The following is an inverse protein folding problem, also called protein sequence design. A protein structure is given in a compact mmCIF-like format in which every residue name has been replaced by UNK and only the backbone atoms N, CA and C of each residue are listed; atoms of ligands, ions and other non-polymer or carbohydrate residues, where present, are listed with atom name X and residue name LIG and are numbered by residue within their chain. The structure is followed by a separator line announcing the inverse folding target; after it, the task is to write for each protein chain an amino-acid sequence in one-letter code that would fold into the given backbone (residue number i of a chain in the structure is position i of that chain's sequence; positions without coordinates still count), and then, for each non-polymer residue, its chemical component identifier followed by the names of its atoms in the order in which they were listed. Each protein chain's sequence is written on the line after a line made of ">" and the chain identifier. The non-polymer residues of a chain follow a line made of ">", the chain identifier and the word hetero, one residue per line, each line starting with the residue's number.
data_IF_287229327531
#
_entry.id   IF_287229327531
#
_cell.length_a   1.000
_cell.length_b   1.000
_cell.length_c   1.000
_cell.angle_alpha   90.00
_cell.angle_beta   90.00
_cell.angle_gamma   90.00
#
_symmetry.space_group_name_H-M   'P 1'
#
loop_
_entity.id
_entity.type
_entity.pdbx_description
1 polymer ?
#
# COMPACT_ATOMS: atom_id res chain seq x y z
N UNK A 1 -15.01 51.12 26.22
CA UNK A 1 -13.35 52.47 26.31
C UNK A 1 -13.11 51.66 25.12
N UNK A 2 -12.88 51.12 24.21
CA UNK A 2 -12.03 52.10 22.90
C UNK A 2 -10.44 51.27 22.79
N UNK A 3 -10.83 50.77 21.72
CA UNK A 3 -8.92 50.63 21.10
C UNK A 3 -8.42 51.59 20.54
N UNK A 4 -7.62 51.49 19.97
CA UNK A 4 -7.22 51.44 18.66
C UNK A 4 -5.77 50.91 17.93
N UNK A 5 -6.33 49.98 16.43
CA UNK A 5 -5.04 49.40 16.00
C UNK A 5 -3.55 50.45 15.88
N UNK A 6 -2.54 49.67 14.97
CA UNK A 6 -1.81 50.13 13.89
C UNK A 6 -1.13 49.06 13.45
N UNK A 7 -1.97 48.36 12.51
CA UNK A 7 -1.95 48.90 11.21
C UNK A 7 -0.37 48.40 10.05
N UNK A 8 -1.07 47.52 8.96
CA UNK A 8 0.15 47.09 8.10
C UNK A 8 0.35 48.28 7.36
N UNK A 9 1.38 47.89 6.09
CA UNK A 9 2.04 48.35 5.16
C UNK A 9 2.74 47.57 4.31
N UNK A 10 1.88 47.20 3.15
CA UNK A 10 2.30 46.60 2.08
C UNK A 10 2.90 47.49 1.24
N UNK A 11 3.65 47.22 0.32
CA UNK A 11 4.06 48.17 -0.57
C UNK A 11 4.00 47.56 -1.88
N UNK A 12 3.06 47.39 -3.14
CA UNK A 12 2.46 47.00 -4.23
C UNK A 12 3.06 47.92 -4.99
N UNK A 13 3.65 48.01 -6.13
CA UNK A 13 3.66 49.25 -7.36
C UNK A 13 3.63 47.96 -8.56
N UNK A 14 2.23 48.28 -9.56
CA UNK A 14 2.14 47.38 -10.75
C UNK A 14 2.68 48.37 -11.70
N UNK A 15 2.60 47.68 -12.90
CA UNK A 15 3.18 47.70 -14.19
C UNK A 15 2.50 48.64 -15.26
N UNK A 16 2.92 49.52 -16.39
CA UNK A 16 2.17 49.77 -16.82
C UNK A 16 3.13 50.26 -18.57
N UNK A 17 2.62 49.92 -19.47
CA UNK A 17 3.33 49.89 -20.68
C UNK A 17 3.48 51.34 -21.64
N UNK A 18 4.61 51.42 -22.04
CA UNK A 18 4.78 52.10 -23.62
C UNK A 18 5.88 51.59 -24.93
N UNK A 19 5.49 51.43 -25.78
CA UNK A 19 6.49 51.51 -27.14
C UNK A 19 6.77 52.14 -28.08
N UNK A 20 7.89 52.34 -28.72
CA UNK A 20 7.98 52.18 -30.31
C UNK A 20 9.38 52.74 -30.73
N UNK A 21 9.86 51.83 -31.55
CA UNK A 21 10.91 51.44 -32.94
C UNK A 21 12.51 52.30 -32.73
N UNK A 22 13.05 51.76 -32.78
CA UNK A 22 14.78 51.72 -34.05
C UNK A 22 14.91 53.03 -34.23
N UNK A 23 16.74 52.83 -33.67
CA UNK A 23 16.92 52.83 -35.53
C UNK A 23 18.79 52.79 -34.88
N UNK A 24 19.40 51.67 -35.75
CA UNK A 24 20.66 51.62 -36.06
C UNK A 24 21.35 52.75 -34.78
N UNK A 25 23.08 52.73 -34.24
CA UNK A 25 24.05 51.61 -35.14
C UNK A 25 24.99 51.70 -33.58
N UNK A 26 26.15 50.96 -33.82
CA UNK A 26 27.51 50.11 -34.97
C UNK A 26 28.58 49.15 -33.63
N UNK A 27 28.15 48.15 -34.23
CA UNK A 27 30.21 47.75 -33.83
C UNK A 27 30.61 46.21 -34.63
N UNK A 28 31.58 46.91 -35.03
CA UNK A 28 31.93 45.64 -36.35
C UNK A 28 33.75 45.05 -35.24
N UNK A 29 34.23 43.71 -34.99
CA UNK A 29 35.65 43.05 -35.79
C UNK A 29 35.23 41.61 -34.92
N UNK A 30 36.16 41.16 -35.48
CA UNK A 30 36.85 41.09 -37.07
C UNK A 30 36.65 39.52 -37.62
N UNK A 31 37.11 39.54 -39.28
CA UNK A 31 36.93 38.63 -39.72
C UNK A 31 38.18 37.38 -39.77
N UNK A 32 37.61 36.19 -39.26
CA UNK A 32 38.75 35.18 -39.87
C UNK A 32 38.55 34.68 -41.66
N UNK A 33 39.10 33.59 -41.86
CA UNK A 33 39.81 33.03 -43.33
C UNK A 33 39.15 31.81 -43.46
N UNK A 34 38.65 31.84 -44.57
CA UNK A 34 37.88 30.52 -45.17
C UNK A 34 39.00 29.69 -46.02
N UNK A 35 39.18 28.56 -45.88
CA UNK A 35 39.75 27.39 -46.04
C UNK A 35 38.54 26.72 -47.40
N UNK A 36 39.65 26.08 -48.37
CA UNK A 36 38.46 25.85 -49.60
C UNK A 36 37.51 24.20 -49.59
N UNK A 37 36.24 24.64 -49.80
CA UNK A 37 35.39 23.52 -49.88
C UNK A 37 36.15 22.25 -50.21
N UNK A 38 36.32 21.23 -49.52
CA UNK A 38 36.12 19.52 -49.90
C UNK A 38 34.56 19.39 -50.50
N UNK A 39 34.30 18.65 -51.70
CA UNK A 39 32.89 18.37 -51.97
C UNK A 39 32.61 17.14 -50.97
N UNK A 40 30.72 17.62 -50.44
CA UNK A 40 30.01 16.93 -50.05
C UNK A 40 30.19 15.35 -50.24
N UNK A 41 30.04 14.42 -49.47
CA UNK A 41 30.23 13.32 -49.45
C UNK A 41 28.22 13.26 -49.39
N UNK A 42 27.89 12.52 -50.39
CA UNK A 42 26.30 11.97 -50.37
C UNK A 42 25.76 11.47 -49.22
N UNK A 43 24.93 12.24 -48.59
CA UNK A 43 23.54 11.45 -47.40
C UNK A 43 23.34 10.33 -48.03
N UNK A 44 24.08 9.82 -46.53
CA UNK A 44 23.35 8.43 -45.97
C UNK A 44 22.33 8.67 -45.55
N UNK A 45 20.99 7.50 -46.46
CA UNK A 45 20.03 7.49 -46.09
C UNK A 45 19.75 7.10 -44.69
N UNK A 46 19.20 8.12 -44.03
CA UNK A 46 18.64 7.82 -42.70
C UNK A 46 18.13 6.33 -42.05
N UNK A 47 18.81 5.61 -41.50
CA UNK A 47 18.48 4.24 -40.66
C UNK A 47 16.82 4.23 -40.25
N UNK A 48 15.81 3.56 -40.66
CA UNK A 48 14.66 3.73 -40.08
C UNK A 48 15.28 3.38 -38.52
N UNK A 49 13.98 4.71 -37.95
CA UNK A 49 14.37 4.13 -36.45
C UNK A 49 13.08 3.40 -36.38
N UNK A 50 14.03 2.34 -35.39
CA UNK A 50 13.55 0.94 -34.96
C UNK A 50 12.73 1.57 -34.09
N UNK A 51 11.19 0.96 -34.18
CA UNK A 51 10.10 1.17 -33.20
C UNK A 51 10.45 1.41 -31.64
N UNK A 52 9.81 2.22 -30.86
CA UNK A 52 10.05 2.05 -29.90
C UNK A 52 9.09 1.37 -29.53
N UNK A 53 9.80 0.46 -28.69
CA UNK A 53 8.40 -1.12 -28.47
C UNK A 53 8.03 -0.17 -26.94
N UNK A 54 6.66 0.10 -26.93
CA UNK A 54 5.79 0.41 -25.77
C UNK A 54 6.10 -0.39 -24.63
N UNK A 55 6.98 -1.00 -24.24
CA UNK A 55 6.70 -1.45 -22.76
C UNK A 55 5.71 -1.07 -21.80
N UNK A 56 4.79 -1.65 -21.72
CA UNK A 56 3.66 -1.66 -21.67
C UNK A 56 4.52 -2.72 -20.05
N UNK A 57 4.97 -2.17 -18.78
CA UNK A 57 6.00 -3.19 -18.38
C UNK A 57 4.71 -3.56 -17.12
N UNK A 58 4.14 -4.45 -17.12
CA UNK A 58 3.31 -4.92 -16.27
C UNK A 58 3.94 -5.89 -15.49
N UNK A 59 3.83 -5.11 -14.04
CA UNK A 59 3.89 -5.61 -12.28
C UNK A 59 4.10 -6.87 -12.52
N UNK A 60 5.07 -7.77 -12.84
CA UNK A 60 4.97 -9.14 -12.56
C UNK A 60 5.51 -9.99 -10.70
N UNK A 61 4.82 -10.67 -10.34
CA UNK A 61 4.90 -11.56 -9.36
C UNK A 61 6.20 -12.28 -9.38
N UNK A 62 7.26 -12.83 -8.55
CA UNK A 62 8.32 -13.56 -8.67
C UNK A 62 7.79 -15.20 -9.37
N UNK A 63 7.19 -15.30 -9.89
CA UNK A 63 6.61 -16.38 -10.60
C UNK A 63 5.96 -16.15 -11.67
N UNK A 64 6.27 -14.50 -12.41
CA UNK A 64 5.74 -14.00 -13.46
C UNK A 64 3.97 -13.81 -13.92
N UNK A 65 3.15 -13.81 -12.47
CA UNK A 65 2.27 -13.21 -12.40
C UNK A 65 1.93 -11.66 -12.93
N UNK A 66 1.03 -11.50 -13.77
CA UNK A 66 0.49 -9.88 -13.63
C UNK A 66 -0.07 -9.75 -12.30
N UNK A 67 0.67 -8.57 -12.22
CA UNK A 67 -0.70 -7.70 -10.65
C UNK A 67 -1.70 -6.82 -11.20
N UNK A 68 -2.73 -7.30 -10.51
CA UNK A 68 -4.10 -6.43 -10.45
C UNK A 68 -4.80 -6.77 -9.26
N UNK A 69 -5.58 -5.27 -8.72
CA UNK A 69 -6.38 -5.98 -8.30
C UNK A 69 -7.81 -4.92 -8.32
N UNK A 70 -8.37 -5.40 -7.77
CA UNK A 70 -9.96 -4.81 -7.90
C UNK A 70 -10.32 -3.22 -7.06
N UNK A 71 -11.30 -2.56 -7.30
CA UNK A 71 -11.09 -1.23 -6.85
C UNK A 71 -11.65 -1.15 -5.46
N UNK A 72 -11.18 -0.19 -4.23
CA UNK A 72 -11.09 -0.23 -3.22
C UNK A 72 -13.29 -0.35 -2.42
N UNK A 73 -13.30 -0.96 -1.91
CA UNK A 73 -14.79 -1.61 -1.68
C UNK A 73 -14.85 -2.67 -2.33
N UNK A 74 -14.79 -2.93 -3.53
CA UNK A 74 -15.07 -3.65 -4.66
C UNK A 74 -14.87 -5.47 -3.51
N UNK A 75 -15.90 -5.77 -2.96
CA UNK A 75 -16.34 -7.06 -2.20
C UNK A 75 -16.32 -8.12 -3.06
N UNK A 76 -16.11 -9.19 -2.72
CA UNK A 76 -16.94 -10.20 -3.10
C UNK A 76 -18.20 -10.39 -2.90
N UNK A 77 -19.13 -11.09 -3.76
CA UNK A 77 -20.41 -11.21 -3.83
C UNK A 77 -21.19 -11.75 -2.96
N UNK A 78 -22.59 -10.80 -2.21
CA UNK A 78 -22.74 -11.45 -1.09
C UNK A 78 -21.62 -11.45 0.68
N UNK A 79 -20.25 -10.86 0.11
CA UNK A 79 -19.87 -10.38 1.44
C UNK A 79 -19.76 -9.12 2.19
N UNK A 80 -19.94 -7.85 1.70
CA UNK A 80 -20.71 -7.07 2.66
C UNK A 80 -21.09 -5.41 1.92
N UNK A 81 -20.86 -4.49 2.46
CA UNK A 81 -21.29 -3.18 1.33
C UNK A 81 -19.69 -2.47 0.56
N UNK A 82 -18.79 -3.00 1.71
CA UNK A 82 -17.72 -2.59 1.43
C UNK A 82 -17.66 -0.79 1.47
N UNK A 83 -15.95 -0.74 1.11
CA UNK A 83 -15.89 0.85 1.90
C UNK A 83 -15.03 1.59 0.78
N UNK A 84 -15.69 2.38 0.06
CA UNK A 84 -14.81 3.16 -1.35
C UNK A 84 -13.48 4.11 -0.78
N UNK A 85 -12.89 4.14 0.05
CA UNK A 85 -11.82 4.80 0.29
C UNK A 85 -10.58 4.46 -0.35
N UNK A 86 -10.46 5.81 -1.27
CA UNK A 86 -8.74 5.53 -2.10
C UNK A 86 -7.24 6.03 -1.49
N UNK A 87 -7.42 6.50 0.21
CA UNK A 87 -6.28 6.72 0.34
C UNK A 87 -5.59 6.02 0.98
N UNK A 88 -3.82 6.70 0.35
CA UNK A 88 -2.94 5.97 0.74
C UNK A 88 -2.42 6.45 1.73
N UNK A 89 -2.41 6.64 2.99
CA UNK A 89 -1.94 6.81 4.48
C UNK A 89 -1.08 6.78 4.90
N UNK A 90 -0.23 5.57 4.30
CA UNK A 90 1.35 5.57 4.62
C UNK A 90 1.65 5.13 3.28
N UNK A 91 2.81 5.93 2.55
CA UNK A 91 3.40 5.96 0.83
C UNK A 91 4.19 4.88 1.11
N UNK A 92 5.05 5.62 1.99
CA UNK A 92 6.20 5.00 2.84
C UNK A 92 6.50 3.56 2.98
N UNK A 93 6.00 3.03 3.26
CA UNK A 93 6.21 1.46 4.31
C UNK A 93 6.27 0.29 3.07
N UNK A 94 6.78 -0.02 3.63
CA UNK A 94 7.00 -1.95 2.67
C UNK A 94 5.59 -2.63 2.44
N UNK A 95 5.67 -3.80 1.67
CA UNK A 95 4.42 -4.47 1.93
C UNK A 95 4.92 -5.29 2.69
N UNK A 96 4.08 -5.64 4.47
CA UNK A 96 4.35 -6.20 5.57
C UNK A 96 4.81 -8.13 5.10
N UNK A 97 4.77 -8.48 3.72
CA UNK A 97 5.67 -10.38 3.44
C UNK A 97 6.45 -10.30 2.58
N UNK A 98 7.75 -10.89 2.79
CA UNK A 98 8.66 -11.61 2.12
C UNK A 98 8.31 -11.69 0.72
N UNK A 99 6.86 -12.57 0.69
CA UNK A 99 7.29 -13.25 -1.16
C UNK A 99 6.25 -12.85 -1.67
N UNK A 100 5.46 -13.22 -2.55
CA UNK A 100 4.23 -12.97 -3.29
C UNK A 100 3.16 -13.20 -2.26
N UNK A 101 1.68 -12.53 -2.65
CA UNK A 101 1.01 -12.38 -1.83
C UNK A 101 -0.86 -12.15 -2.50
N UNK A 102 -1.59 -12.65 -1.84
CA UNK A 102 -2.98 -12.50 -2.32
C UNK A 102 -4.05 -11.84 -1.49
N UNK A 103 -4.17 -10.73 -1.42
CA UNK A 103 -5.30 -10.00 -0.80
C UNK A 103 -6.36 -10.60 -1.13
N UNK A 104 -7.17 -11.50 -0.50
CA UNK A 104 -8.91 -12.33 -0.44
C UNK A 104 -9.23 -12.56 0.62
N UNK A 105 -10.68 -12.77 0.50
CA UNK A 105 -11.49 -13.32 1.41
C UNK A 105 -11.08 -14.54 2.22
N UNK A 106 -11.34 -14.67 3.27
CA UNK A 106 -10.74 -15.79 4.62
C UNK A 106 -12.23 -16.35 4.97
N UNK A 107 -13.17 -15.73 4.67
CA UNK A 107 -14.93 -16.29 5.62
C UNK A 107 -15.74 -16.56 3.46
N UNK A 108 -15.52 -16.05 2.89
CA UNK A 108 -16.00 -16.42 1.55
C UNK A 108 -15.41 -16.70 0.46
N UNK A 109 -14.28 -16.95 0.30
CA UNK A 109 -13.91 -18.19 -0.72
C UNK A 109 -13.31 -19.16 -0.43
N UNK A 110 -13.17 -20.58 -0.92
CA UNK A 110 -12.59 -21.18 -0.72
C UNK A 110 -11.97 -21.46 0.75
N UNK A 111 -12.01 -22.51 1.30
CA UNK A 111 -11.92 -22.71 2.37
C UNK A 111 -12.28 -22.05 3.95
N UNK A 112 -13.09 -20.69 3.55
CA UNK A 112 -13.75 -20.21 4.23
C UNK A 112 -15.13 -20.82 4.71
N UNK A 113 -15.50 -20.08 5.89
CA UNK A 113 -17.50 -20.70 6.34
C UNK A 113 -17.92 -20.23 5.87
N UNK A 114 -18.25 -19.18 4.78
CA UNK A 114 -19.44 -19.00 3.65
C UNK A 114 -19.00 -19.11 2.67
N UNK A 115 -17.65 -20.07 1.99
CA UNK A 115 -17.35 -20.09 0.92
C UNK A 115 -18.49 -20.60 -0.07
N UNK A 116 -19.50 -21.49 0.30
CA UNK A 116 -20.58 -21.87 -0.97
C UNK A 116 -21.31 -21.11 -1.13
N UNK A 117 -21.86 -19.52 0.21
CA UNK A 117 -22.36 -18.75 -0.71
C UNK A 117 -22.28 -18.02 -2.44
N UNK A 118 -20.98 -18.16 -2.69
CA UNK A 118 -20.41 -17.66 -3.81
C UNK A 118 -20.28 -18.93 -4.42
N UNK A 119 -20.42 -20.16 -4.41
CA UNK A 119 -20.04 -21.28 -4.61
C UNK A 119 -18.72 -21.89 -4.67
N UNK A 120 -17.72 -20.98 -3.70
CA UNK A 120 -16.53 -21.04 -3.55
C UNK A 120 -16.15 -22.36 -2.82
N UNK A 121 -16.99 -23.26 -2.89
CA UNK A 121 -16.53 -24.66 -1.79
C UNK A 121 -15.48 -25.33 -1.87
N UNK A 122 -14.36 -25.73 -0.85
CA UNK A 122 -13.58 -26.52 -1.01
C UNK A 122 -12.39 -26.47 0.24
N UNK A 123 -11.02 -26.89 0.00
CA UNK A 123 -10.32 -26.11 1.40
C UNK A 123 -9.36 -24.81 0.91
N UNK A 124 -8.99 -24.30 1.66
CA UNK A 124 -8.13 -22.99 1.55
C UNK A 124 -7.12 -23.13 0.63
N UNK A 125 -6.50 -23.91 0.43
CA UNK A 125 -5.40 -24.59 -0.76
C UNK A 125 -5.82 -24.22 -2.33
N UNK A 126 -7.52 -23.95 -2.07
CA UNK A 126 -7.46 -23.80 -3.56
C UNK A 126 -6.85 -22.94 -4.36
N UNK A 127 -6.05 -23.69 -5.60
CA UNK A 127 -5.38 -22.20 -6.52
C UNK A 127 -5.84 -20.99 -6.83
N UNK A 128 -7.34 -21.11 -6.55
CA UNK A 128 -8.06 -19.33 -7.27
C UNK A 128 -7.81 -18.69 -5.91
N UNK A 129 -6.93 -19.24 -4.85
CA UNK A 129 -6.76 -18.03 -3.69
C UNK A 129 -5.39 -17.89 -3.98
N UNK A 130 -4.80 -17.68 -4.46
CA UNK A 130 -3.40 -17.94 -4.93
C UNK A 130 -3.17 -17.39 -6.42
N UNK A 131 -3.91 -16.28 -6.69
CA UNK A 131 -3.88 -15.23 -7.87
C UNK A 131 -4.50 -14.46 -8.16
N UNK A 132 -4.60 -13.68 -8.91
CA UNK A 132 -4.88 -11.87 -9.10
C UNK A 132 -6.21 -11.81 -10.10
N UNK A 133 -7.27 -11.04 -10.09
CA UNK A 133 -6.78 -10.02 -9.38
C UNK A 133 -7.12 -9.82 -7.63
N UNK A 134 -6.24 -8.95 -7.11
CA UNK A 134 -6.92 -9.02 -5.60
C UNK A 134 -7.89 -8.22 -5.31
N UNK A 135 -8.75 -8.93 -4.32
CA UNK A 135 -10.04 -8.09 -3.80
C UNK A 135 -9.91 -7.82 -2.43
N UNK A 136 -10.51 -6.52 -2.20
CA UNK A 136 -10.68 -6.13 -0.98
C UNK A 136 -11.76 -6.80 0.13
N UNK A 137 -11.19 -6.50 1.40
CA UNK A 137 -11.66 -7.53 2.43
C UNK A 137 -12.01 -6.34 3.67
N UNK A 138 -11.56 -4.69 3.38
CA UNK A 138 -11.93 -4.10 4.70
C UNK A 138 -13.68 -3.92 4.72
N UNK A 139 -14.44 -3.86 5.50
CA UNK A 139 -15.76 -3.38 5.54
C UNK A 139 -16.14 -5.09 5.25
N UNK A 140 -15.63 -6.11 5.08
CA UNK A 140 -16.38 -7.31 4.71
C UNK A 140 -16.64 -7.83 6.04
N UNK A 141 -18.22 -8.48 5.87
CA UNK A 141 -19.18 -8.88 7.45
C UNK A 141 -18.47 -9.64 8.13
N UNK A 142 -18.76 -8.89 9.72
CA UNK A 142 -17.97 -9.36 10.61
C UNK A 142 -19.37 -8.53 11.78
N UNK A 143 -19.33 -9.93 12.91
CA UNK A 143 -20.03 -9.31 14.07
C UNK A 143 -19.02 -7.96 14.85
N UNK A 144 -18.92 -7.01 14.30
CA UNK A 144 -17.70 -6.36 14.86
C UNK A 144 -18.10 -4.62 14.36
N UNK A 145 -18.70 -3.92 15.29
CA UNK A 145 -18.95 -2.84 15.31
C UNK A 145 -17.53 -1.62 14.94
N UNK A 146 -17.09 -1.02 13.77
CA UNK A 146 -15.93 0.02 13.92
C UNK A 146 -16.49 1.49 13.14
N UNK A 147 -15.64 2.78 12.76
CA UNK A 147 -16.03 3.98 12.81
C UNK A 147 -15.91 3.98 11.02
N UNK A 148 -15.76 3.00 10.44
CA UNK A 148 -15.82 3.40 8.58
C UNK A 148 -16.42 2.52 7.99
N UNK A 149 -17.18 1.61 8.57
CA UNK A 149 -17.74 0.51 8.26
C UNK A 149 -19.59 0.53 8.97
N UNK A 150 -20.35 1.46 8.40
CA UNK A 150 -21.62 1.90 9.81
C UNK A 150 -22.15 0.67 9.96
N UNK A 151 -22.63 -0.81 9.36
CA UNK A 151 -23.46 -1.76 9.41
C UNK A 151 -22.41 -3.10 10.00
N UNK A 152 -21.18 -2.67 10.46
CA UNK A 152 -20.21 -3.18 11.09
C UNK A 152 -19.43 -3.97 10.18
N UNK A 153 -18.13 -4.56 10.07
CA UNK A 153 -17.46 -4.94 9.28
C UNK A 153 -15.88 -5.35 9.85
N UNK A 154 -14.74 -5.85 8.84
CA UNK A 154 -14.13 -6.54 8.76
C UNK A 154 -12.90 -5.37 9.19
N UNK A 155 -11.88 -5.43 10.45
CA UNK A 155 -11.21 -4.33 10.83
C UNK A 155 -10.01 -4.58 10.09
N UNK A 156 -9.22 -5.20 9.80
CA UNK A 156 -8.09 -4.92 8.53
C UNK A 156 -8.52 -5.43 7.43
N UNK A 157 -7.94 -6.27 6.72
CA UNK A 157 -7.58 -7.55 5.59
C UNK A 157 -7.09 -8.62 5.71
N UNK A 158 -7.32 -9.43 4.56
CA UNK A 158 -6.86 -10.45 4.97
C UNK A 158 -5.72 -10.63 3.65
N UNK A 159 -4.62 -11.11 4.54
CA UNK A 159 -3.39 -11.51 3.49
C UNK A 159 -3.09 -12.85 3.07
N UNK A 160 -3.19 -13.78 2.09
CA UNK A 160 -2.50 -14.95 2.04
C UNK A 160 -1.04 -14.60 1.39
N UNK A 161 -0.33 -15.60 2.25
CA UNK A 161 1.35 -15.56 1.13
C UNK A 161 1.02 -16.33 -0.07
N UNK A 162 2.47 -16.05 -1.24
CA UNK A 162 2.96 -17.06 -2.28
C UNK A 162 2.49 -18.27 -2.24
N UNK A 163 2.04 -18.78 -1.42
CA UNK A 163 1.43 -20.41 -1.47
C UNK A 163 0.82 -20.67 0.04
N UNK A 164 0.27 -21.71 -0.63
CA UNK A 164 -0.90 -22.42 0.53
C UNK A 164 0.03 -23.27 1.54
N UNK A 165 0.21 -23.15 2.85
CA UNK A 165 1.07 -23.42 3.90
C UNK A 165 1.14 -25.17 3.94
N UNK A 166 2.28 -25.72 2.92
CA UNK A 166 2.05 -27.16 3.46
C UNK A 166 2.05 -28.00 4.60
N UNK A 167 1.34 -29.12 4.60
CA UNK A 167 1.80 -30.40 5.53
C UNK A 167 3.17 -30.21 6.13
N UNK A 168 4.12 -29.57 5.30
CA UNK A 168 5.98 -29.92 5.92
C UNK A 168 5.36 -28.58 6.92
N UNK A 169 5.01 -27.63 7.24
CA UNK A 169 5.21 -26.45 8.04
C UNK A 169 6.57 -25.83 7.23
N UNK A 170 6.48 -25.56 5.93
CA UNK A 170 7.04 -24.60 5.29
C UNK A 170 6.14 -23.34 5.33
N UNK A 171 7.02 -21.83 5.60
CA UNK A 171 5.55 -20.76 5.53
C UNK A 171 6.54 -19.56 5.37
N UNK A 172 5.87 -18.63 5.15
CA UNK A 172 6.44 -17.15 4.50
C UNK A 172 6.07 -16.08 5.72
N UNK A 173 7.41 -15.21 5.68
CA UNK A 173 7.56 -14.10 6.81
C UNK A 173 6.86 -13.09 6.56
N UNK A 174 6.39 -12.37 7.73
CA UNK A 174 5.99 -11.48 7.70
C UNK A 174 6.64 -10.47 8.19
N UNK A 175 6.97 -9.50 7.88
CA UNK A 175 8.07 -8.37 8.19
C UNK A 175 7.25 -6.89 8.84
N UNK A 176 8.37 -5.88 9.53
CA UNK A 176 8.03 -4.63 9.85
C UNK A 176 7.80 -3.93 8.50
N UNK A 177 6.46 -3.38 8.22
CA UNK A 177 6.35 -2.75 7.52
C UNK A 177 7.22 -1.40 7.28
N UNK A 178 7.50 -0.78 8.72
CA UNK A 178 8.14 0.21 9.34
C UNK A 178 8.89 0.49 10.24
N UNK A 179 9.47 1.40 10.33
CA UNK A 179 10.46 1.36 11.53
C UNK A 179 9.37 1.89 12.80
N UNK A 180 9.83 1.33 13.95
CA UNK A 180 8.62 1.13 15.23
C UNK A 180 9.53 0.58 16.17
N UNK A 181 8.46 0.60 17.27
CA UNK A 181 8.63 -0.33 18.34
C UNK A 181 7.43 -2.08 18.68
N UNK A 182 7.99 -3.15 18.98
CA UNK A 182 7.15 -3.53 19.46
C UNK A 182 5.87 -3.27 20.82
N UNK A 183 4.49 -3.37 20.74
CA UNK A 183 4.32 -3.12 22.17
C UNK A 183 2.99 -3.66 22.58
N UNK A 184 2.77 -4.57 23.86
CA UNK A 184 1.98 -5.02 24.19
C UNK A 184 1.75 -6.66 23.81
N UNK A 185 2.77 -7.07 23.56
CA UNK A 185 3.16 -8.43 22.67
C UNK A 185 3.18 -9.38 24.02
N UNK A 186 3.39 -9.33 25.23
CA UNK A 186 3.32 -9.84 26.37
C UNK A 186 2.07 -10.00 26.68
N UNK A 187 1.80 -11.28 27.01
CA UNK A 187 0.45 -11.86 27.33
C UNK A 187 -0.08 -11.76 25.68
N UNK A 188 -0.46 -11.52 25.00
CA UNK A 188 -1.08 -11.19 23.90
C UNK A 188 -0.65 -13.11 23.24
N UNK A 189 -2.09 -13.05 22.61
CA UNK A 189 -2.36 -14.43 22.15
C UNK A 189 -2.10 -14.76 20.68
N UNK A 190 -2.68 -13.63 19.25
CA UNK A 190 -2.76 -13.99 18.01
C UNK A 190 -2.44 -12.41 17.42
N UNK A 191 -1.77 -11.62 18.17
CA UNK A 191 -1.69 -10.11 17.75
C UNK A 191 0.13 -9.82 17.97
N UNK A 192 0.46 -9.17 16.56
CA UNK A 192 1.97 -8.70 17.56
C UNK A 192 1.57 -7.44 16.90
N UNK A 193 1.78 -6.31 17.82
CA UNK A 193 1.37 -4.61 17.37
C UNK A 193 2.61 -3.71 17.14
N UNK A 194 3.07 -3.03 16.23
CA UNK A 194 4.09 -1.97 15.86
C UNK A 194 3.47 -1.08 16.04
N UNK A 195 4.51 -0.10 16.27
CA UNK A 195 4.18 1.30 16.86
C UNK A 195 4.96 2.44 16.45
N UNK A 196 4.43 2.98 14.92
CA UNK A 196 5.46 3.89 15.12
C UNK A 196 5.92 4.98 15.51
N UNK A 197 7.19 6.11 15.76
CA UNK A 197 7.53 7.08 16.54
C UNK A 197 6.34 8.18 16.40
N UNK A 198 5.52 8.32 15.24
CA UNK A 198 4.16 9.31 15.26
C UNK A 198 2.94 9.04 15.95
N UNK A 199 3.13 7.21 16.47
CA UNK A 199 2.16 6.84 16.80
C UNK A 199 1.00 6.01 16.47
N UNK A 200 1.27 5.22 15.01
CA UNK A 200 -0.02 4.76 13.88
C UNK A 200 0.90 3.69 14.11
N UNK A 201 -0.19 2.94 14.84
CA UNK A 201 -0.20 1.45 14.98
C UNK A 201 -0.70 0.71 13.85
N UNK A 202 0.01 -0.23 13.49
CA UNK A 202 0.16 -1.60 12.89
C UNK A 202 -0.40 -2.95 13.86
N UNK A 203 -1.06 -3.44 13.65
CA UNK A 203 -0.90 -5.15 13.45
C UNK A 203 -1.10 -6.01 12.88
N UNK A 204 -0.08 -7.41 13.22
CA UNK A 204 -0.20 -8.42 12.38
C UNK A 204 -0.43 -9.65 13.52
N UNK A 205 -1.68 -10.35 13.01
CA UNK A 205 -2.50 -11.01 13.10
C UNK A 205 -2.54 -12.33 12.74
N UNK A 206 -2.78 -13.95 13.27
CA UNK A 206 -2.52 -15.10 13.05
C UNK A 206 -0.94 -15.42 12.26
N UNK A 207 -0.33 -15.17 13.23
CA UNK A 207 1.19 -15.51 12.90
C UNK A 207 1.22 -16.51 13.71
N UNK A 208 2.58 -17.82 13.88
CA UNK A 208 3.04 -18.53 14.74
C UNK A 208 3.40 -17.81 15.74
N UNK A 209 3.01 -18.05 16.80
CA UNK A 209 2.45 -16.70 18.19
C UNK A 209 3.67 -18.04 18.75
N UNK A 210 4.60 -19.20 18.57
CA UNK A 210 5.13 -19.75 18.81
C UNK A 210 6.83 -19.83 18.41
N UNK A 211 6.34 -19.32 17.39
CA UNK A 211 7.78 -18.97 16.58
C UNK A 211 8.08 -17.20 15.92
N UNK A 212 7.74 -16.48 16.63
CA UNK A 212 8.15 -14.94 16.89
C UNK A 212 9.34 -14.67 16.31
N UNK A 213 9.70 -13.74 15.53
CA UNK A 213 11.56 -13.26 15.77
C UNK A 213 11.69 -11.84 16.13
N UNK A 214 10.56 -11.76 17.13
CA UNK A 214 10.62 -10.34 18.16
C UNK A 214 9.91 -10.33 19.30
N UNK A 215 10.18 -9.46 20.32
CA UNK A 215 9.92 -9.48 21.55
C UNK A 215 9.31 -8.36 22.13
N UNK A 216 8.49 -8.66 22.94
CA UNK A 216 7.64 -7.09 23.72
C UNK A 216 8.60 -5.96 24.21
N UNK A 217 8.17 -4.61 23.21
CA UNK A 217 9.08 -3.72 23.86
C UNK A 217 10.24 -3.49 22.45
N UNK A 218 10.68 -4.36 21.90
CA UNK A 218 11.85 -4.21 20.84
C UNK A 218 11.51 -3.59 19.50
N UNK A 219 12.88 -2.54 19.20
CA UNK A 219 13.06 -1.26 18.44
C UNK A 219 13.02 -2.56 16.81
N UNK A 220 12.35 -2.14 16.12
CA UNK A 220 12.24 -2.45 14.86
C UNK A 220 12.84 -1.91 13.49
N UNK A 221 13.38 -2.40 12.49
CA UNK A 221 13.91 -1.67 11.62
C UNK A 221 12.60 -2.33 10.16
N UNK A 222 12.22 -1.57 9.18
CA UNK A 222 11.24 -1.59 8.00
C UNK A 222 12.11 -2.73 7.32
N UNK A 223 11.72 -3.86 7.12
CA UNK A 223 11.89 -5.57 6.50
C UNK A 223 12.53 -6.28 7.48
N UNK A 224 12.70 -6.10 8.79
CA UNK A 224 13.01 -6.88 9.63
C UNK A 224 12.08 -7.60 10.23
N UNK A 225 12.33 -9.34 10.13
CA UNK A 225 11.19 -10.17 10.17
C UNK A 225 10.76 -10.05 11.84
N UNK A 226 9.03 -10.23 11.54
CA UNK A 226 7.98 -10.44 12.99
C UNK A 226 8.17 -11.67 13.13
N UNK A 227 7.30 -11.97 12.12
CA UNK A 227 6.83 -14.07 12.47
C UNK A 227 6.53 -14.60 11.50
N UNK A 228 6.18 -15.30 10.98
CA UNK A 228 5.57 -16.77 10.30
C UNK A 228 4.47 -16.55 10.19
N UNK A 229 3.84 -16.21 8.92
CA UNK A 229 2.05 -16.58 8.62
C UNK A 229 1.66 -17.71 8.87
N UNK A 230 0.34 -17.52 9.36
CA UNK A 230 0.29 -19.18 10.18
C UNK A 230 -1.43 -18.64 9.89
N UNK A 231 -2.00 -20.15 11.45
CA UNK A 231 -3.54 -19.80 11.50
C UNK A 231 -3.98 -19.63 13.01
N UNK A 232 -3.26 -18.93 13.64
CA UNK A 232 -3.13 -18.83 15.33
C UNK A 232 -4.46 -17.53 15.67
N UNK A 233 -5.65 -18.50 16.34
CA UNK A 233 -6.80 -17.66 16.95
C UNK A 233 -7.10 -18.47 17.66
N UNK A 234 -7.70 -17.34 18.92
CA UNK A 234 -8.54 -17.46 20.31
C UNK A 234 -9.60 -17.12 20.67
N UNK A 235 -10.42 -17.43 21.02
CA UNK A 235 -11.78 -17.33 21.39
C UNK A 235 -11.67 -16.09 22.34
N UNK A 236 -13.00 -15.67 22.96
CA UNK A 236 -12.82 -15.07 24.07
C UNK A 236 -12.71 -15.85 25.72
N UNK A 237 -12.32 -16.94 25.40
CA UNK A 237 -12.31 -18.05 26.72
C UNK A 237 -10.82 -18.54 26.73
N UNK A 238 -10.34 -17.68 25.78
CA UNK A 238 -8.78 -18.20 25.81
C UNK A 238 -8.32 -18.94 25.50
N UNK A 239 -9.66 -20.41 24.13
CA UNK A 239 -9.23 -21.57 23.66
C UNK A 239 -8.49 -21.33 22.12
N UNK A 240 -7.40 -22.06 21.77
CA UNK A 240 -7.75 -22.57 20.34
C UNK A 240 -8.58 -22.50 19.89
N UNK A 241 -8.86 -21.80 18.22
CA UNK A 241 -9.67 -22.16 17.54
C UNK A 241 -9.05 -21.83 16.02
N UNK A 242 -8.11 -22.63 15.74
CA UNK A 242 -7.21 -22.04 14.51
C UNK A 242 -8.48 -21.55 13.24
N UNK A 243 -7.58 -20.79 12.69
CA UNK A 243 -8.78 -19.76 11.25
C UNK A 243 -7.81 -20.49 10.30
N UNK A 244 -7.92 -19.83 8.31
CA UNK A 244 -6.98 -20.32 7.69
C UNK A 244 -5.80 -19.65 7.74
N UNK A 245 -4.84 -20.08 6.56
CA UNK A 245 -3.51 -19.65 6.43
C UNK A 245 -3.64 -18.32 5.72
N UNK A 246 -2.94 -17.13 6.85
CA UNK A 246 -3.21 -16.01 6.10
C UNK A 246 -2.59 -15.08 7.44
N UNK A 247 -1.86 -13.81 6.88
CA UNK A 247 -1.45 -12.57 8.04
C UNK A 247 -2.67 -11.48 8.05
N UNK A 248 -3.78 -11.97 8.65
CA UNK A 248 -4.49 -10.49 8.94
C UNK A 248 -3.78 -8.80 9.27
N UNK A 249 -4.02 -7.82 8.93
CA UNK A 249 -3.15 -6.58 8.72
C UNK A 249 -4.22 -5.71 8.70
N UNK A 250 -4.05 -5.11 10.51
CA UNK A 250 -4.80 -3.66 10.73
C UNK A 250 -3.53 -2.56 10.75
N UNK A 251 -4.64 -1.25 10.38
CA UNK A 251 -3.77 -0.04 10.58
C UNK A 251 -4.50 0.95 11.51
N UNK A 252 -3.97 1.68 12.34
CA UNK A 252 -4.80 2.96 13.27
C UNK A 252 -3.59 3.96 12.79
N UNK A 253 -4.25 5.00 12.95
CA UNK A 253 -3.73 6.52 12.73
C UNK A 253 -4.43 7.55 13.50
N UNK A 254 -4.39 8.51 14.04
CA UNK A 254 -4.97 9.87 13.87
C UNK A 254 -5.62 9.86 12.47
N UNK A 255 -6.70 10.19 11.99
CA UNK A 255 -7.94 10.53 11.07
C UNK A 255 -8.84 11.24 11.84
N UNK A 256 -9.11 12.36 11.04
CA UNK A 256 -9.87 13.28 10.62
C UNK A 256 -10.68 13.20 9.34
N UNK A 257 -12.28 13.21 9.72
CA UNK A 257 -13.09 13.03 8.34
C UNK A 257 -13.80 14.36 7.56
N UNK A 258 -13.24 15.07 8.17
CA UNK A 258 -13.13 16.72 7.21
C UNK A 258 -12.26 17.77 8.66
N UNK A 259 -12.48 19.06 7.76
CA UNK A 259 -10.86 20.20 8.53
C UNK A 259 -11.71 20.58 10.23
N UNK A 260 -13.20 20.34 10.49
CA UNK A 260 -14.39 21.01 10.97
C UNK A 260 -13.68 19.65 12.81
N UNK A 261 -13.54 18.58 12.22
CA UNK A 261 -13.53 17.20 13.20
C UNK A 261 -12.15 16.59 13.84
N UNK A 262 -12.27 17.21 15.29
CA UNK A 262 -11.00 16.69 15.84
C UNK A 262 -10.71 15.22 15.64
N UNK A 263 -9.19 15.08 15.42
CA UNK A 263 -8.37 13.74 14.68
C UNK A 263 -8.94 12.67 16.32
N UNK A 264 -9.56 11.60 15.91
CA UNK A 264 -9.84 10.18 16.13
C UNK A 264 -8.89 9.76 15.51
N UNK A 265 -8.17 9.23 16.88
CA UNK A 265 -7.24 7.53 16.62
C UNK A 265 -8.14 6.55 16.43
N UNK A 266 -8.12 6.18 14.98
CA UNK A 266 -9.02 4.78 14.89
C UNK A 266 -8.53 3.95 13.48
N UNK A 267 -9.16 3.19 13.22
CA UNK A 267 -8.62 2.48 12.06
C UNK A 267 -9.00 2.58 11.09
N UNK A 268 -8.50 2.30 9.82
CA UNK A 268 -8.23 3.23 8.24
C UNK A 268 -8.29 1.87 7.93
N UNK A 269 -8.38 2.44 6.51
CA UNK A 269 -8.26 0.77 5.38
C UNK A 269 -6.80 0.60 5.14
N UNK A 270 -6.01 -0.44 5.51
CA UNK A 270 -5.00 -0.45 5.00
C UNK A 270 -5.02 -0.66 3.18
N UNK A 271 -5.97 -0.98 2.55
CA UNK A 271 -6.19 -1.60 1.44
C UNK A 271 -5.18 -0.93 0.21
N UNK A 272 -5.65 0.08 -0.01
CA UNK A 272 -4.56 0.63 -1.28
C UNK A 272 -3.74 0.90 -0.62
N UNK A 273 -3.23 1.64 0.73
CA UNK A 273 -1.71 1.39 1.25
C UNK A 273 -0.88 0.75 1.02
N UNK A 274 -1.36 -1.13 0.78
CA UNK A 274 -0.78 -1.73 1.05
C UNK A 274 -0.87 -2.43 -0.44
N UNK A 275 -1.86 -1.61 -1.54
CA UNK A 275 -1.74 -1.64 -3.29
C UNK A 275 -0.42 -1.18 -3.65
N UNK A 276 0.00 -0.07 -2.71
CA UNK A 276 1.10 0.68 -3.36
C UNK A 276 2.24 0.15 -2.71
N UNK A 277 2.26 -0.23 -1.67
CA UNK A 277 3.85 -0.57 -1.67
C UNK A 277 3.81 -2.10 -1.79
N UNK A 278 2.92 -2.41 -2.41
CA UNK A 278 3.31 -3.97 -3.37
C UNK A 278 3.74 -3.54 -4.84
N UNK A 279 2.90 -2.41 -5.37
CA UNK A 279 3.96 -1.67 -6.74
C UNK A 279 5.15 -1.96 -6.53
N UNK A 280 5.42 -1.15 -5.60
CA UNK A 280 6.77 -0.36 -4.95
C UNK A 280 7.63 -1.39 -5.37
N UNK A 281 6.96 -2.52 -4.28
CA UNK A 281 8.11 -3.83 -4.12
C UNK A 281 8.45 -4.88 -5.44
N UNK A 282 7.21 -4.84 -6.45
CA UNK A 282 7.37 -5.21 -7.23
C UNK A 282 8.62 -4.61 -8.50
N UNK A 283 8.99 -2.94 -8.57
CA UNK A 283 9.39 -1.89 -8.99
C UNK A 283 10.65 -2.07 -8.17
N UNK A 284 10.86 -3.03 -7.81
CA UNK A 284 12.00 -3.28 -6.62
C UNK A 284 12.77 -1.66 -5.61
N UNK A 285 11.60 -0.98 -5.28
CA UNK A 285 11.84 0.26 -4.42
C UNK A 285 11.92 -0.38 -2.95
#
# INVERSE_FOLDING_TARGET
>A
MTNPEKTLLALLLSASIAACDNYTNETEEPVETEEPNEPADPEEPAEPEEPIEEENDFLTDSEGREFSYLPAGDLLPNSGPGHSDTTIYRPDIIFPLEDAAFLNSQVYRYGGSQGSVNGMEGGQCNAANYDYPWQDTFCESRSRSQIMCPDGGHEGVDIRAATCIPSSGETHWAVAAENGRIVGLDGSKYTVKLQTEDGTLYRYMHLDMSQLAVVDGESVVKGQRIGKVWNDFFNSSGESVPTTYHLHFEMYQNYAPDEETDPVFDQVSPYMTLVNAYERKLRGE
#
